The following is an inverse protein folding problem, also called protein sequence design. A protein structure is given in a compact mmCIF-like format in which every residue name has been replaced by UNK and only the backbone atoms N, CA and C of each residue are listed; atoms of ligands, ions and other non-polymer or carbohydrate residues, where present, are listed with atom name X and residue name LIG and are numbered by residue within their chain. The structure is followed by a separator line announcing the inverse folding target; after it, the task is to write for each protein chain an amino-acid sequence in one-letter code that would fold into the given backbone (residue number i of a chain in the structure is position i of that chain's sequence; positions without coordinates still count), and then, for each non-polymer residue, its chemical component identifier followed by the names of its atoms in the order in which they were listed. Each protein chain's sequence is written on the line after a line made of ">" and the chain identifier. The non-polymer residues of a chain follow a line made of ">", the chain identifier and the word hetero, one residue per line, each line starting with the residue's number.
data_IF_213029502141
#
_entry.id   IF_213029502141
#
_cell.length_a   1.000
_cell.length_b   1.000
_cell.length_c   1.000
_cell.angle_alpha   90.00
_cell.angle_beta   90.00
_cell.angle_gamma   90.00
#
_symmetry.space_group_name_H-M   'P 1'
#
loop_
_entity.id
_entity.type
_entity.pdbx_description
1 polymer ?
#
# COMPACT_ATOMS: atom_id res chain seq x y z
N UNK A 1 0.50 -19.28 5.01
CA UNK A 1 -0.18 -18.86 4.53
C UNK A 1 -1.55 -18.55 4.68
N UNK A 2 -2.44 -17.43 4.38
CA UNK A 2 -4.12 -17.11 5.16
C UNK A 2 -5.06 -18.68 4.43
N UNK A 3 -4.96 -19.29 5.18
CA UNK A 3 -6.12 -20.36 5.25
C UNK A 3 -7.58 -20.15 5.08
N UNK A 4 -8.03 -18.75 5.72
CA UNK A 4 -9.23 -18.61 5.78
C UNK A 4 -9.45 -17.06 4.87
N UNK A 5 -10.64 -16.56 4.73
CA UNK A 5 -10.94 -15.11 4.44
C UNK A 5 -10.84 -14.43 5.61
N UNK A 6 -11.44 -15.21 7.03
CA UNK A 6 -11.04 -14.08 7.93
C UNK A 6 -9.79 -13.58 8.57
N UNK A 7 -8.97 -14.55 8.13
CA UNK A 7 -7.50 -14.36 8.08
C UNK A 7 -6.84 -13.00 7.80
N UNK A 8 -7.98 -12.48 6.93
CA UNK A 8 -7.46 -11.62 5.76
C UNK A 8 -8.41 -10.07 6.37
N UNK A 9 -9.05 -10.09 7.06
CA UNK A 9 -10.08 -8.97 8.22
C UNK A 9 -9.25 -7.86 8.50
N UNK A 10 -9.72 -6.63 7.43
CA UNK A 10 -8.95 -5.56 7.84
C UNK A 10 -9.62 -4.94 9.56
N UNK A 11 -8.79 -4.26 10.52
CA UNK A 11 -9.57 -3.49 11.74
C UNK A 11 -10.78 -2.71 11.47
N UNK A 12 -12.23 -3.48 12.15
CA UNK A 12 -13.18 -2.62 11.73
C UNK A 12 -13.49 -1.17 11.97
N UNK A 13 -12.56 -0.82 12.84
CA UNK A 13 -12.40 0.59 13.35
C UNK A 13 -12.00 1.59 12.30
N UNK A 14 -10.86 0.78 11.50
CA UNK A 14 -10.06 1.84 10.36
C UNK A 14 -11.19 1.75 9.64
N UNK A 15 -11.78 0.53 9.21
CA UNK A 15 -12.85 0.46 7.37
C UNK A 15 -14.34 1.55 8.35
N UNK A 16 -14.46 1.42 9.40
CA UNK A 16 -15.63 2.11 9.80
C UNK A 16 -15.30 3.83 9.55
N UNK A 17 -14.24 4.17 9.91
CA UNK A 17 -14.07 5.63 9.84
C UNK A 17 -13.57 5.90 8.34
N UNK A 18 -13.19 5.12 7.59
CA UNK A 18 -13.33 5.72 6.12
C UNK A 18 -14.29 5.49 5.27
N UNK A 19 -15.04 4.46 6.09
CA UNK A 19 -16.19 4.34 5.36
C UNK A 19 -17.43 5.92 5.51
N UNK A 20 -17.01 6.38 6.83
CA UNK A 20 -17.46 7.35 7.53
C UNK A 20 -16.97 8.43 6.83
N UNK A 21 -16.02 8.62 7.18
CA UNK A 21 -15.42 10.11 5.67
C UNK A 21 -15.59 9.99 4.54
N UNK A 22 -16.41 9.33 3.95
CA UNK A 22 -16.91 9.05 2.62
C UNK A 22 -18.38 9.16 2.78
N UNK A 23 -18.78 9.59 3.53
CA UNK A 23 -20.52 9.90 3.81
C UNK A 23 -20.81 11.07 4.85
N UNK A 24 -21.93 12.03 4.25
CA UNK A 24 -22.43 13.05 5.14
C UNK A 24 -22.93 13.06 6.69
N UNK A 25 -22.09 13.88 7.61
CA UNK A 25 -22.13 14.02 8.87
C UNK A 25 -23.65 13.75 9.44
N UNK A 26 -23.93 12.98 10.60
CA UNK A 26 -25.17 12.48 11.14
C UNK A 26 -25.63 10.67 10.22
N UNK A 27 -25.32 10.54 9.25
CA UNK A 27 -25.22 9.33 8.79
C UNK A 27 -25.09 8.04 9.67
N UNK A 28 -25.72 7.43 9.83
CA UNK A 28 -25.70 6.10 10.81
C UNK A 28 -25.34 4.84 10.03
N UNK A 29 -24.40 3.89 9.97
CA UNK A 29 -23.75 2.75 9.09
C UNK A 29 -24.95 1.66 10.48
N UNK A 30 -25.24 0.44 9.50
CA UNK A 30 -25.30 -0.80 10.15
C UNK A 30 -24.49 -1.70 10.19
N UNK A 31 -24.25 -2.75 11.60
CA UNK A 31 -23.64 -3.12 11.56
C UNK A 31 -22.86 -4.53 10.32
N UNK A 32 -24.33 -4.68 9.53
CA UNK A 32 -24.43 -5.74 8.35
C UNK A 32 -23.60 -4.85 7.50
N UNK A 33 -23.86 -3.74 6.91
CA UNK A 33 -22.78 -3.04 6.14
C UNK A 33 -21.26 -2.66 6.32
N UNK A 34 -21.24 -2.83 7.92
CA UNK A 34 -19.31 -2.46 8.17
C UNK A 34 -19.02 -3.66 7.94
N UNK A 35 -19.69 -4.83 8.11
CA UNK A 35 -19.20 -6.29 7.94
C UNK A 35 -18.90 -6.92 6.42
N UNK A 36 -19.83 -6.21 5.67
CA UNK A 36 -19.82 -6.18 3.97
C UNK A 36 -18.84 -5.58 3.54
N UNK A 37 -18.55 -4.37 3.92
CA UNK A 37 -17.87 -3.09 3.66
C UNK A 37 -15.94 -4.04 4.23
N UNK A 38 -16.23 -4.36 4.96
CA UNK A 38 -15.14 -4.88 5.56
C UNK A 38 -14.43 -6.31 4.76
N UNK A 39 -15.38 -6.93 4.47
CA UNK A 39 -15.43 -8.29 3.58
C UNK A 39 -14.44 -7.93 2.27
N UNK A 40 -15.50 -7.02 1.40
CA UNK A 40 -15.29 -6.60 0.19
C UNK A 40 -13.95 -5.92 0.08
N UNK A 41 -13.71 -5.48 1.16
CA UNK A 41 -12.56 -4.91 1.31
C UNK A 41 -11.24 -5.63 1.05
N UNK A 42 -11.18 -6.32 1.78
CA UNK A 42 -10.02 -8.01 1.57
C UNK A 42 -10.39 -8.72 0.44
N UNK A 43 -11.52 -8.70 -0.38
CA UNK A 43 -11.96 -9.69 -1.51
C UNK A 43 -11.16 -8.37 -2.55
N UNK A 44 -11.53 -6.86 -2.20
CA UNK A 44 -11.04 -6.28 -3.45
C UNK A 44 -8.92 -6.53 -3.31
N UNK A 45 -8.60 -6.06 -2.14
CA UNK A 45 -7.13 -6.72 -2.02
C UNK A 45 -6.35 -7.98 -2.49
N UNK A 46 -7.26 -8.94 -2.54
CA UNK A 46 -6.79 -10.20 -3.16
C UNK A 46 -7.28 -10.49 -4.82
N UNK A 47 -8.69 -9.73 -5.22
CA UNK A 47 -8.77 -9.27 -6.90
C UNK A 47 -7.58 -8.38 -7.58
N UNK A 48 -7.13 -7.94 -6.97
CA UNK A 48 -5.91 -6.75 -7.79
C UNK A 48 -4.80 -7.10 -7.36
N UNK A 49 -4.64 -7.86 -6.62
CA UNK A 49 -3.26 -8.38 -6.68
C UNK A 49 -3.33 -9.54 -7.61
N UNK A 50 -4.26 -10.45 -8.01
CA UNK A 50 -4.83 -11.60 -8.76
C UNK A 50 -4.49 -11.04 -10.29
N UNK A 51 -4.88 -10.03 -10.46
CA UNK A 51 -4.44 -9.15 -11.58
C UNK A 51 -3.47 -8.63 -12.04
N UNK A 52 -2.92 -7.95 -10.85
CA UNK A 52 -1.60 -7.43 -11.24
C UNK A 52 -0.48 -8.79 -11.33
N UNK A 53 -1.01 -9.64 -10.64
CA UNK A 53 0.01 -11.30 -10.93
C UNK A 53 -0.44 -11.40 -11.94
N UNK A 54 -1.39 -11.54 -12.84
CA UNK A 54 -1.13 -12.06 -14.29
C UNK A 54 -0.97 -11.16 -15.59
N UNK A 55 -0.80 -9.53 -14.74
CA UNK A 55 0.24 -8.83 -15.75
C UNK A 55 1.65 -9.17 -15.84
N UNK A 56 2.10 -9.65 -14.56
CA UNK A 56 3.64 -9.65 -14.02
C UNK A 56 3.68 -11.17 -14.78
N UNK A 57 3.26 -12.18 -14.90
CA UNK A 57 3.26 -13.31 -15.30
C UNK A 57 3.02 -13.27 -17.08
N UNK A 58 2.26 -12.91 -17.47
CA UNK A 58 2.14 -12.36 -18.90
C UNK A 58 3.96 -11.76 -19.57
N UNK A 59 4.21 -10.74 -18.76
CA UNK A 59 5.32 -10.02 -18.73
C UNK A 59 6.53 -10.52 -18.87
N UNK A 60 6.40 -12.15 -18.27
CA UNK A 60 7.49 -12.66 -18.00
C UNK A 60 8.41 -12.54 -16.51
N UNK A 61 7.93 -11.25 -15.67
CA UNK A 61 8.61 -11.18 -14.73
C UNK A 61 8.12 -12.07 -13.32
N UNK A 62 8.76 -12.07 -12.55
CA UNK A 62 9.09 -12.68 -11.26
C UNK A 62 8.86 -11.63 -9.96
N UNK A 63 8.73 -10.64 -10.39
CA UNK A 63 8.58 -9.91 -9.32
C UNK A 63 7.43 -8.61 -9.45
N UNK A 64 6.47 -8.29 -8.78
CA UNK A 64 5.33 -7.43 -8.71
C UNK A 64 5.86 -6.11 -8.38
N UNK A 65 5.87 -4.91 -8.80
CA UNK A 65 6.27 -3.87 -9.17
C UNK A 65 4.67 -2.91 -8.92
N UNK A 66 4.64 -1.28 -8.12
CA UNK A 66 3.80 -0.74 -8.30
C UNK A 66 3.22 -0.97 -9.78
N UNK A 67 3.95 -0.09 -10.27
CA UNK A 67 3.71 -0.08 -12.34
C UNK A 67 2.81 -1.22 -12.69
N UNK A 68 3.06 -2.48 -12.50
CA UNK A 68 2.16 -3.71 -12.58
C UNK A 68 0.66 -3.35 -11.78
N UNK A 69 0.76 -2.86 -10.63
CA UNK A 69 -0.57 -2.30 -9.97
C UNK A 69 -1.64 -1.36 -10.71
N UNK A 70 -0.81 -0.37 -11.11
CA UNK A 70 -1.52 0.71 -12.17
C UNK A 70 -1.90 0.19 -13.17
N UNK A 71 -1.25 -0.93 -14.13
CA UNK A 71 -1.86 -1.20 -15.01
C UNK A 71 -2.85 -2.28 -14.67
N UNK A 72 -2.65 -2.68 -13.64
CA UNK A 72 -3.88 -4.00 -13.24
C UNK A 72 -5.38 -3.12 -13.01
N UNK A 73 -5.28 -1.78 -12.46
CA UNK A 73 -6.17 -0.68 -12.33
C UNK A 73 -6.64 -0.43 -13.47
N UNK A 74 -6.04 -0.62 -14.33
CA UNK A 74 -7.23 -0.16 -15.52
C UNK A 74 -7.09 -1.49 -16.16
N UNK A 75 -6.96 -2.60 -16.44
CA UNK A 75 -7.34 -3.98 -16.83
C UNK A 75 -8.86 -4.02 -16.09
N UNK A 76 -8.89 -3.71 -14.63
CA UNK A 76 -9.82 -4.14 -14.09
C UNK A 76 -11.36 -2.79 -14.39
N UNK A 77 -10.68 -2.23 -15.07
CA UNK A 77 -11.76 -0.84 -14.89
C UNK A 77 -11.99 0.02 -13.66
N UNK A 78 -10.92 -0.03 -13.44
CA UNK A 78 -10.87 0.83 -12.07
C UNK A 78 -9.53 2.19 -12.44
N UNK A 79 -9.87 3.02 -13.85
CA UNK A 79 -8.92 3.82 -13.93
C UNK A 79 -9.14 5.23 -13.41
N UNK A 80 -10.19 5.19 -12.66
CA UNK A 80 -10.20 6.41 -11.76
C UNK A 80 -9.05 6.45 -10.40
N UNK A 81 -9.00 4.95 -10.33
CA UNK A 81 -7.83 5.20 -9.31
C UNK A 81 -6.53 5.37 -9.86
N UNK A 82 -5.81 5.40 -10.77
CA UNK A 82 -4.53 5.30 -11.70
C UNK A 82 -4.11 6.45 -11.05
N UNK A 83 -4.65 7.69 -11.17
CA UNK A 83 -3.64 9.23 -11.38
C UNK A 83 -3.32 9.28 -9.67
N UNK A 84 -4.58 9.40 -8.80
CA UNK A 84 -4.08 9.45 -7.23
C UNK A 84 -3.17 8.23 -6.99
N UNK A 85 -3.24 7.00 -7.36
CA UNK A 85 -2.35 6.18 -6.74
C UNK A 85 -0.93 6.28 -7.21
N UNK A 86 -0.89 7.15 -8.81
CA UNK A 86 0.51 6.92 -9.51
C UNK A 86 1.14 8.51 -8.78
N UNK A 87 0.63 9.35 -7.97
CA UNK A 87 0.99 10.93 -7.26
C UNK A 87 1.37 9.73 -5.76
N UNK A 88 0.54 9.13 -5.49
CA UNK A 88 1.20 8.31 -4.05
C UNK A 88 2.25 7.39 -4.30
N UNK A 89 2.29 6.62 -5.00
CA UNK A 89 3.80 6.29 -6.28
C UNK A 89 5.01 6.59 -5.91
N UNK A 90 4.87 8.02 -6.79
CA UNK A 90 5.77 9.06 -6.63
C UNK A 90 6.13 9.51 -5.16
N UNK A 91 5.07 10.05 -4.43
CA UNK A 91 5.45 10.97 -2.95
C UNK A 91 6.49 9.77 -1.95
N UNK A 92 5.75 8.46 -2.47
CA UNK A 92 6.68 7.10 -1.76
C UNK A 92 8.07 6.80 -2.15
N UNK A 93 8.42 7.23 -3.47
CA UNK A 93 9.69 7.41 -4.02
C UNK A 93 11.00 8.37 -3.50
N UNK A 94 10.16 9.60 -3.29
CA UNK A 94 10.40 10.89 -3.00
C UNK A 94 10.91 10.63 -1.05
N UNK A 95 9.99 10.42 -0.86
CA UNK A 95 10.58 9.86 0.64
C UNK A 95 11.37 8.45 1.18
N UNK A 96 11.55 7.64 0.24
CA UNK A 96 12.29 6.77 0.27
C UNK A 96 13.77 7.45 0.24
N UNK A 97 13.95 7.93 -1.31
CA UNK A 97 15.10 8.37 -0.95
C UNK A 97 15.49 9.91 -0.01
N UNK A 98 14.49 10.66 0.34
CA UNK A 98 15.23 10.91 1.76
C UNK A 98 15.92 10.46 2.77
N UNK A 99 15.01 9.43 2.42
CA UNK A 99 15.49 8.52 4.19
C UNK A 99 16.65 7.94 4.16
N UNK A 100 17.24 7.28 2.62
CA UNK A 100 18.46 6.87 2.55
C UNK A 100 19.47 8.31 2.54
N UNK A 101 19.59 9.27 1.93
CA UNK A 101 20.26 10.12 2.43
C UNK A 101 20.64 10.61 3.72
N UNK A 102 19.70 10.46 4.47
CA UNK A 102 19.87 10.81 6.06
C UNK A 102 20.57 9.53 6.35
N UNK A 103 20.60 8.32 6.07
CA UNK A 103 20.83 7.34 6.73
C UNK A 103 22.86 7.02 6.03
N UNK A 104 22.63 7.69 5.22
CA UNK A 104 24.26 7.89 4.86
C UNK A 104 24.69 9.04 5.03
N UNK A 105 24.09 10.46 5.61
CA UNK A 105 25.26 11.25 6.12
C UNK A 105 25.28 10.87 7.58
N UNK A 106 24.50 10.27 8.51
CA UNK A 106 24.18 9.44 9.36
C UNK A 106 25.66 8.70 9.85
N UNK A 107 26.10 7.52 8.77
CA UNK A 107 27.09 6.76 9.17
C UNK A 107 28.73 7.71 8.82
N UNK A 108 28.46 8.48 7.94
CA UNK A 108 29.32 9.11 7.35
C UNK A 108 30.03 10.28 8.97
N UNK A 109 29.36 10.63 9.57
CA UNK A 109 29.85 11.54 10.99
C UNK A 109 29.65 10.41 11.90
N UNK A 110 29.92 9.21 12.00
CA UNK A 110 29.87 8.54 13.13
C UNK A 110 31.13 7.90 12.86
N UNK A 111 31.88 7.74 11.59
CA UNK A 111 33.18 7.06 11.20
C UNK A 111 34.39 8.16 11.37
N UNK A 112 34.44 9.33 11.37
CA UNK A 112 35.10 10.72 12.04
C UNK A 112 35.37 10.52 13.56
N UNK A 113 35.27 10.24 14.33
CA UNK A 113 35.31 10.13 15.78
C UNK A 113 36.31 8.88 16.09
N UNK A 114 36.39 7.88 15.34
CA UNK A 114 37.63 6.89 16.02
C UNK A 114 38.98 6.63 15.80
N UNK A 115 39.20 7.95 15.53
CA UNK A 115 40.68 8.00 15.34
C UNK A 115 41.53 9.10 15.69
N UNK A 116 41.55 9.02 17.01
CA UNK A 116 42.90 9.61 17.78
C UNK A 116 43.25 8.67 19.29
N UNK A 117 43.78 7.88 18.38
CA UNK A 117 44.54 6.81 19.53
C UNK A 117 46.08 7.22 19.51
N UNK A 118 46.84 8.17 19.87
CA UNK A 118 48.31 8.30 19.65
C UNK A 118 48.80 8.47 21.30
N UNK A 119 49.84 7.26 21.42
CA UNK A 119 50.74 7.33 22.58
C UNK A 119 50.33 8.25 24.00
#
# INVERSE_FOLDING_TARGET
>A
MAEKLEDLNLPMTVVTRIVKEALPDGVAISKEARTGLAKAASVFVLYVTSAATNIVKNNKKKTLTGQDVLEAMKDIEFDRFVEPLSEALESYKVALSAKKSLTTKKKDDSEDVELVEDD
#
